data_IF_515076100102
#
_entry.id   IF_515076100102
#
_cell.length_a   1.000
_cell.length_b   1.000
_cell.length_c   1.000
_cell.angle_alpha   90.00
_cell.angle_beta   90.00
_cell.angle_gamma   90.00
#
_symmetry.space_group_name_H-M   'P 1'
#
loop_
_entity.id
_entity.type
_entity.pdbx_description
1 polymer ?
#
# COMPACT_ATOMS: atom_id res chain seq x y z
N UNK A 1 -49.58 -18.78 -32.60
CA UNK A 1 -48.41 -18.97 -32.18
C UNK A 1 -47.34 -18.61 -30.96
N UNK A 2 -47.02 -20.27 -30.40
CA UNK A 2 -46.71 -19.69 -28.87
C UNK A 2 -45.16 -19.67 -29.45
N UNK A 3 -45.00 -18.41 -28.54
CA UNK A 3 -43.67 -17.52 -28.48
C UNK A 3 -42.78 -18.72 -27.81
N UNK A 4 -41.88 -19.17 -28.32
CA UNK A 4 -40.80 -20.06 -27.93
C UNK A 4 -40.00 -19.15 -27.22
N UNK A 5 -40.00 -18.92 -25.90
CA UNK A 5 -38.66 -18.31 -24.82
C UNK A 5 -37.87 -19.40 -25.15
N UNK A 6 -36.89 -19.11 -25.99
CA UNK A 6 -35.41 -19.36 -25.87
C UNK A 6 -34.75 -19.20 -24.48
N UNK A 7 -34.80 -20.10 -23.70
CA UNK A 7 -34.17 -19.78 -21.94
C UNK A 7 -33.01 -19.88 -22.48
N UNK A 8 -32.03 -19.19 -23.18
CA UNK A 8 -30.67 -18.85 -23.62
C UNK A 8 -29.75 -18.77 -22.07
N UNK A 9 -28.81 -19.70 -21.86
CA UNK A 9 -28.05 -19.94 -21.03
C UNK A 9 -27.19 -18.65 -21.37
N UNK A 10 -27.40 -17.84 -20.34
CA UNK A 10 -26.22 -16.39 -20.62
C UNK A 10 -24.62 -17.23 -20.38
N UNK A 11 -23.87 -16.33 -21.48
CA UNK A 11 -22.58 -17.08 -21.69
C UNK A 11 -21.80 -16.50 -20.21
N UNK A 12 -21.03 -17.09 -19.58
CA UNK A 12 -19.83 -16.37 -18.58
C UNK A 12 -18.44 -16.10 -19.32
N UNK A 13 -17.51 -15.49 -19.48
CA UNK A 13 -16.19 -15.84 -19.79
C UNK A 13 -15.52 -16.07 -18.44
N UNK A 14 -14.49 -16.61 -18.52
CA UNK A 14 -13.68 -16.81 -17.00
C UNK A 14 -12.00 -17.23 -17.88
N UNK A 15 -11.39 -15.77 -17.46
CA UNK A 15 -9.81 -15.99 -17.31
C UNK A 15 -9.20 -16.05 -15.80
N UNK A 16 -7.90 -16.52 -15.86
CA UNK A 16 -7.24 -16.69 -15.05
C UNK A 16 -5.89 -15.76 -15.19
N UNK A 17 -5.81 -14.18 -14.53
CA UNK A 17 -4.83 -13.99 -14.05
C UNK A 17 -3.52 -14.06 -13.59
N UNK A 18 -2.50 -14.90 -14.32
CA UNK A 18 -1.47 -15.88 -13.78
C UNK A 18 -0.22 -14.87 -12.84
N UNK A 19 -0.44 -13.39 -13.60
CA UNK A 19 0.39 -12.30 -12.66
C UNK A 19 0.18 -11.90 -11.36
N UNK A 20 -1.58 -11.49 -10.85
CA UNK A 20 -1.66 -10.68 -9.59
C UNK A 20 -2.57 -11.83 -9.19
N UNK A 21 -2.22 -13.11 -9.71
CA UNK A 21 -3.52 -14.33 -9.27
C UNK A 21 -4.64 -14.10 -8.99
N UNK A 22 -5.32 -13.92 -10.19
CA UNK A 22 -7.11 -13.22 -9.73
C UNK A 22 -7.95 -13.70 -10.92
N UNK A 23 -9.42 -13.81 -10.60
CA UNK A 23 -9.90 -14.00 -11.59
C UNK A 23 -10.56 -13.08 -12.28
N UNK A 24 -11.13 -13.04 -14.03
CA UNK A 24 -11.56 -12.09 -14.32
C UNK A 24 -12.89 -13.32 -14.89
N UNK A 25 -14.18 -12.44 -14.62
CA UNK A 25 -15.62 -12.99 -14.62
C UNK A 25 -16.23 -12.58 -15.52
N UNK A 26 -16.50 -11.78 -16.63
CA UNK A 26 -17.48 -11.52 -17.75
C UNK A 26 -18.66 -11.97 -17.93
N UNK A 27 -19.75 -11.76 -17.64
CA UNK A 27 -21.42 -11.63 -17.58
C UNK A 27 -21.81 -10.38 -17.94
N UNK A 28 -23.37 -10.75 -18.02
CA UNK A 28 -24.48 -9.81 -17.47
C UNK A 28 -24.92 -10.37 -16.27
N UNK A 29 -25.79 -9.17 -15.59
CA UNK A 29 -26.66 -9.01 -14.53
C UNK A 29 -28.28 -7.94 -14.61
N UNK A 30 -28.98 -8.55 -14.23
CA UNK A 30 -30.35 -7.63 -14.53
C UNK A 30 -29.91 -6.53 -13.43
N UNK A 31 -30.74 -5.24 -14.17
CA UNK A 31 -30.02 -3.80 -13.82
C UNK A 31 -30.32 -3.90 -12.32
N UNK A 32 -31.78 -4.62 -11.62
CA UNK A 32 -32.05 -4.33 -10.04
C UNK A 32 -30.94 -5.28 -9.60
N UNK A 33 -30.61 -6.07 -9.25
CA UNK A 33 -29.19 -7.21 -9.15
C UNK A 33 -27.98 -6.54 -8.80
N UNK A 34 -27.36 -5.82 -10.30
CA UNK A 34 -26.62 -4.98 -9.96
C UNK A 34 -26.59 -4.08 -9.30
N UNK A 35 -27.86 -3.03 -8.45
CA UNK A 35 -27.50 -1.89 -8.33
C UNK A 35 -27.60 -2.23 -6.97
N UNK A 36 -28.61 -3.26 -6.40
CA UNK A 36 -28.33 -4.39 -5.08
C UNK A 36 -26.86 -3.99 -4.74
N UNK A 37 -26.21 -4.79 -5.62
CA UNK A 37 -25.02 -5.61 -5.84
C UNK A 37 -23.83 -4.27 -5.15
N UNK A 38 -24.17 -3.14 -5.94
CA UNK A 38 -23.13 -2.14 -5.52
C UNK A 38 -23.57 -1.10 -4.68
N UNK A 39 -24.85 -1.25 -4.27
CA UNK A 39 -25.27 -0.26 -3.21
C UNK A 39 -24.17 0.04 -2.49
N UNK A 40 -23.43 -0.65 -1.69
CA UNK A 40 -22.83 -0.50 -0.05
C UNK A 40 -21.77 0.16 -0.63
N UNK A 41 -20.89 -0.76 -1.76
CA UNK A 41 -20.11 0.19 -2.65
C UNK A 41 -20.31 1.37 -2.55
N UNK A 42 -21.31 1.52 -3.93
CA UNK A 42 -21.45 2.89 -3.95
C UNK A 42 -21.55 4.07 -2.92
N UNK A 43 -22.57 3.59 -1.67
CA UNK A 43 -22.57 4.31 -0.66
C UNK A 43 -20.92 4.99 -0.50
N UNK A 44 -20.15 4.00 0.19
CA UNK A 44 -18.58 4.40 0.67
C UNK A 44 -17.86 4.80 -0.07
N UNK A 45 -18.51 5.52 -1.74
CA UNK A 45 -17.71 6.05 -2.69
C UNK A 45 -17.04 4.48 -3.25
N UNK A 46 -17.58 3.88 -3.68
CA UNK A 46 -16.87 3.05 -4.50
C UNK A 46 -16.75 1.78 -3.55
N UNK A 47 -16.20 1.26 -2.50
CA UNK A 47 -16.16 0.32 -1.41
C UNK A 47 -14.76 -0.09 -1.20
N UNK A 48 -13.70 0.83 -1.77
CA UNK A 48 -12.27 0.88 -1.77
C UNK A 48 -11.87 2.54 -0.87
N UNK A 49 -11.63 2.39 0.73
CA UNK A 49 -11.38 3.75 1.35
C UNK A 49 -10.36 4.49 0.76
N UNK A 50 -11.00 5.96 0.82
CA UNK A 50 -10.06 6.90 -0.32
C UNK A 50 -10.45 6.96 -1.83
N UNK A 51 -11.40 6.30 -1.88
CA UNK A 51 -11.93 6.39 -3.72
C UNK A 51 -12.03 7.59 -3.99
N UNK A 52 -12.38 8.16 -5.32
CA UNK A 52 -12.79 9.09 -5.92
C UNK A 52 -14.49 9.25 -6.08
N UNK A 53 -14.84 10.10 -5.76
CA UNK A 53 -17.12 10.12 -5.90
C UNK A 53 -17.11 11.03 -7.19
N UNK A 54 -17.76 10.45 -7.69
CA UNK A 54 -18.78 10.56 -9.39
C UNK A 54 -18.12 12.44 -9.36
N UNK A 55 -17.39 12.47 -10.70
CA UNK A 55 -17.35 13.90 -11.04
C UNK A 55 -18.57 15.00 -11.15
N UNK A 56 -18.61 15.92 -10.25
CA UNK A 56 -19.77 16.83 -10.15
C UNK A 56 -19.44 18.05 -11.37
N UNK A 57 -18.38 18.06 -12.21
CA UNK A 57 -18.00 19.26 -12.96
C UNK A 57 -19.18 19.42 -14.12
N UNK A 58 -19.58 20.90 -14.41
CA UNK A 58 -20.48 21.00 -15.59
C UNK A 58 -20.52 19.95 -17.04
N UNK A 59 -19.26 19.91 -17.28
CA UNK A 59 -18.60 18.80 -18.21
C UNK A 59 -19.05 17.18 -18.01
N UNK A 60 -19.06 16.86 -16.78
CA UNK A 60 -19.28 15.69 -16.14
C UNK A 60 -20.81 15.29 -16.08
N UNK A 61 -21.38 16.68 -15.96
CA UNK A 61 -23.00 16.94 -15.08
C UNK A 61 -23.67 16.27 -16.42
N UNK A 62 -23.11 17.45 -17.51
CA UNK A 62 -23.66 17.35 -19.03
C UNK A 62 -23.40 15.79 -19.88
N UNK A 63 -22.50 15.53 -19.62
CA UNK A 63 -21.53 13.85 -20.28
C UNK A 63 -22.60 12.78 -19.36
N UNK A 64 -23.03 12.53 -17.92
CA UNK A 64 -24.23 11.59 -17.09
C UNK A 64 -25.02 11.78 -17.47
N UNK A 65 -25.77 13.43 -17.91
CA UNK A 65 -27.39 12.89 -18.45
C UNK A 65 -27.28 12.85 -19.89
N UNK A 66 -26.29 12.96 -20.49
CA UNK A 66 -26.47 12.35 -22.38
C UNK A 66 -26.53 10.83 -21.91
N UNK A 67 -25.39 10.59 -20.91
CA UNK A 67 -25.11 8.57 -20.49
C UNK A 67 -26.87 8.15 -20.33
N UNK A 68 -27.63 9.19 -19.51
CA UNK A 68 -28.72 8.32 -18.78
C UNK A 68 -29.86 8.94 -19.90
N UNK A 69 -29.79 9.59 -20.62
CA UNK A 69 -30.54 9.64 -21.89
C UNK A 69 -30.48 8.24 -22.85
N UNK A 70 -29.34 8.45 -22.99
CA UNK A 70 -28.99 7.12 -24.14
C UNK A 70 -29.30 6.10 -23.35
N UNK A 71 -29.09 5.41 -22.08
CA UNK A 71 -29.95 4.24 -20.86
C UNK A 71 -31.07 4.01 -21.60
N UNK A 72 -31.99 5.13 -21.25
CA UNK A 72 -33.29 5.04 -21.07
C UNK A 72 -34.00 4.68 -22.86
N UNK A 73 -33.08 5.53 -23.47
CA UNK A 73 -33.40 4.93 -24.75
C UNK A 73 -33.08 3.36 -25.46
N UNK A 74 -32.14 2.51 -24.55
CA UNK A 74 -31.89 1.26 -24.80
C UNK A 74 -30.64 1.26 -25.18
N UNK A 75 -29.25 2.22 -24.78
CA UNK A 75 -27.60 2.28 -25.39
C UNK A 75 -27.42 1.00 -24.51
N UNK A 76 -26.26 0.67 -24.93
CA UNK A 76 -25.65 -0.61 -24.30
C UNK A 76 -24.38 -0.38 -24.08
N UNK A 77 -24.04 0.24 -22.77
CA UNK A 77 -23.17 0.41 -21.86
C UNK A 77 -21.63 -0.75 -21.94
N UNK A 78 -20.51 0.25 -21.88
CA UNK A 78 -19.31 -0.88 -22.01
C UNK A 78 -19.02 -1.21 -20.36
N UNK A 79 -18.96 -2.74 -20.01
CA UNK A 79 -18.80 -3.03 -18.43
C UNK A 79 -18.22 -2.47 -17.93
N UNK A 80 -19.41 -2.61 -16.87
CA UNK A 80 -18.41 -2.04 -15.33
C UNK A 80 -17.37 -3.18 -14.54
N UNK A 81 -16.76 -2.85 -14.14
CA UNK A 81 -15.80 -3.42 -13.22
C UNK A 81 -15.83 -3.54 -11.83
N UNK A 82 -16.15 -4.65 -11.57
CA UNK A 82 -16.48 -4.88 -10.26
C UNK A 82 -15.35 -6.20 -9.70
N UNK A 83 -14.63 -5.19 -8.24
CA UNK A 83 -13.85 -6.05 -7.58
C UNK A 83 -14.82 -6.75 -6.11
N UNK A 84 -13.80 -7.65 -6.03
CA UNK A 84 -14.65 -8.74 -4.87
C UNK A 84 -13.16 -9.21 -4.35
N UNK A 85 -13.39 -9.26 -2.53
CA UNK A 85 -12.09 -9.73 -2.03
C UNK A 85 -12.45 -11.22 -1.11
N UNK A 86 -12.34 -12.31 -1.29
CA UNK A 86 -12.56 -13.63 -1.14
C UNK A 86 -11.65 -13.84 0.37
N UNK A 87 -11.70 -13.96 1.37
CA UNK A 87 -11.10 -15.10 2.42
C UNK A 87 -10.10 -15.63 1.23
N UNK A 88 -8.59 -16.36 1.67
CA UNK A 88 -7.91 -17.33 0.65
C UNK A 88 -8.47 -18.82 0.77
N UNK A 89 -9.18 -19.16 1.65
CA UNK A 89 -9.35 -20.32 2.41
C UNK A 89 -10.84 -20.65 0.60
N UNK A 90 -11.50 -19.32 0.63
CA UNK A 90 -12.44 -19.25 -0.34
C UNK A 90 -12.13 -19.36 -1.95
N UNK A 91 -11.13 -18.53 -1.92
CA UNK A 91 -10.62 -18.07 -3.14
C UNK A 91 -9.93 -19.39 -3.98
N UNK A 92 -9.26 -20.11 -3.11
CA UNK A 92 -8.75 -21.65 -3.50
C UNK A 92 -9.66 -22.50 -3.72
N UNK A 93 -10.58 -22.53 -3.36
CA UNK A 93 -11.90 -23.25 -3.91
C UNK A 93 -12.59 -22.47 -5.05
N UNK A 94 -12.43 -21.57 -5.49
CA UNK A 94 -12.98 -20.79 -6.50
C UNK A 94 -13.45 -21.51 -8.15
N UNK A 95 -14.80 -21.89 -8.34
CA UNK A 95 -14.56 -22.86 -9.33
C UNK A 95 -16.21 -22.41 -9.92
N UNK A 96 -15.73 -21.24 -10.95
CA UNK A 96 -17.14 -20.77 -11.68
C UNK A 96 -17.13 -21.17 -13.05
N UNK A 97 -18.11 -21.87 -13.43
CA UNK A 97 -18.51 -22.18 -14.91
C UNK A 97 -19.50 -21.84 -15.14
N UNK A 98 -20.29 -21.18 -14.56
CA UNK A 98 -22.04 -20.73 -15.24
C UNK A 98 -22.12 -19.39 -14.55
N UNK A 99 -23.31 -18.12 -15.08
CA UNK A 99 -23.79 -17.54 -14.29
C UNK A 99 -24.29 -18.00 -12.77
N UNK A 100 -25.00 -19.05 -12.90
CA UNK A 100 -25.34 -19.37 -11.59
C UNK A 100 -24.53 -19.71 -10.48
N UNK A 101 -23.30 -19.71 -10.53
CA UNK A 101 -21.92 -19.42 -9.66
C UNK A 101 -21.51 -18.71 -9.37
N UNK A 102 -21.70 -17.55 -10.11
CA UNK A 102 -21.17 -16.54 -9.97
C UNK A 102 -22.22 -15.27 -8.83
N UNK A 103 -23.37 -15.26 -9.31
CA UNK A 103 -24.74 -15.37 -8.70
C UNK A 103 -24.28 -15.61 -7.02
N UNK A 104 -24.62 -16.90 -7.08
CA UNK A 104 -24.64 -17.68 -5.39
C UNK A 104 -23.16 -17.05 -4.73
N UNK A 105 -21.82 -16.98 -5.38
CA UNK A 105 -21.18 -16.30 -4.82
C UNK A 105 -21.22 -14.75 -4.88
N UNK A 106 -21.68 -14.06 -5.18
CA UNK A 106 -22.11 -12.70 -4.94
C UNK A 106 -23.03 -12.57 -4.00
N UNK A 107 -24.39 -13.48 -3.54
CA UNK A 107 -25.17 -13.36 -2.51
C UNK A 107 -24.80 -13.65 -1.32
N UNK A 108 -23.35 -14.42 -1.21
CA UNK A 108 -22.62 -14.89 0.13
C UNK A 108 -21.87 -14.10 0.37
N UNK A 109 -21.00 -13.01 -0.66
CA UNK A 109 -20.05 -12.11 -0.12
C UNK A 109 -20.52 -11.22 0.56
N UNK A 110 -19.77 -10.50 1.76
CA UNK A 110 -20.30 -9.51 2.74
C UNK A 110 -19.91 -8.50 1.59
N UNK A 111 -21.18 -7.79 1.65
CA UNK A 111 -21.03 -6.36 0.92
C UNK A 111 -19.57 -5.33 0.89
N UNK A 112 -19.08 -5.39 2.48
CA UNK A 112 -17.79 -4.64 2.49
C UNK A 112 -16.72 -4.76 1.80
N UNK A 113 -17.09 -6.21 1.09
CA UNK A 113 -15.55 -6.73 -0.08
C UNK A 113 -15.96 -6.54 -1.26
N UNK A 114 -16.92 -6.12 -1.18
CA UNK A 114 -17.47 -5.90 -2.72
C UNK A 114 -16.98 -4.05 -3.38
N UNK A 115 -16.34 -3.87 -4.56
CA UNK A 115 -15.73 -2.79 -4.45
C UNK A 115 -16.10 -2.11 -6.01
N UNK A 116 -16.24 -0.86 -6.73
CA UNK A 116 -16.76 -0.14 -7.79
C UNK A 116 -14.84 -0.33 -8.71
N UNK A 117 -14.50 -0.86 -9.02
CA UNK A 117 -12.90 -0.67 -10.02
C UNK A 117 -12.98 0.42 -11.05
N UNK A 118 -13.60 0.03 -11.88
CA UNK A 118 -14.23 0.78 -13.13
C UNK A 118 -15.49 1.21 -13.22
N UNK A 119 -15.77 2.35 -13.72
CA UNK A 119 -17.47 2.66 -13.90
C UNK A 119 -17.76 3.26 -12.93
N UNK A 120 -17.76 3.96 -12.06
CA UNK A 120 -18.60 4.50 -11.63
C UNK A 120 -19.35 5.66 -11.51
N UNK A 121 -19.17 6.46 -12.85
CA UNK A 121 -20.06 7.07 -13.67
C UNK A 121 -20.64 6.78 -14.47
N UNK A 122 -20.49 5.42 -14.68
CA UNK A 122 -21.58 4.10 -15.81
C UNK A 122 -22.49 3.67 -14.66
N UNK A 123 -22.54 3.65 -13.30
CA UNK A 123 -23.03 3.22 -12.16
C UNK A 123 -24.13 4.69 -11.61
N UNK A 124 -23.73 5.68 -11.44
CA UNK A 124 -24.34 6.85 -11.05
C UNK A 124 -25.52 6.76 -12.24
N UNK A 125 -25.39 6.55 -13.79
CA UNK A 125 -26.03 7.03 -14.64
C UNK A 125 -27.44 5.72 -14.66
N UNK A 126 -26.58 4.44 -14.58
CA UNK A 126 -27.53 3.78 -14.64
C UNK A 126 -28.65 3.44 -13.03
N UNK A 127 -28.19 4.03 -12.05
CA UNK A 127 -28.81 4.71 -11.16
C UNK A 127 -30.21 5.60 -10.84
N UNK A 128 -29.39 6.87 -11.51
CA UNK A 128 -29.97 7.88 -12.29
C UNK A 128 -30.93 7.55 -13.24
N UNK A 129 -30.87 6.38 -14.21
CA UNK A 129 -31.42 6.04 -15.17
C UNK A 129 -33.10 5.03 -14.20
N UNK A 130 -32.81 4.41 -13.31
CA UNK A 130 -33.29 3.26 -12.64
C UNK A 130 -34.89 3.64 -12.75
N UNK A 131 -35.84 4.14 -12.55
CA UNK A 131 -37.06 3.85 -12.83
C UNK A 131 -37.40 4.29 -14.29
N UNK A 132 -36.98 4.56 -15.25
CA UNK A 132 -37.05 4.14 -16.71
C UNK A 132 -36.62 2.64 -16.82
N UNK A 133 -35.25 1.93 -16.21
CA UNK A 133 -35.30 0.82 -16.43
C UNK A 133 -35.29 -0.35 -15.66
N UNK A 134 -36.75 -0.58 -14.12
CA UNK A 134 -37.24 -1.30 -13.72
C UNK A 134 -38.21 -1.76 -14.55
N UNK A 135 -38.63 -1.34 -15.34
CA UNK A 135 -40.04 -1.81 -16.26
C UNK A 135 -39.46 -2.87 -17.50
N UNK A 136 -37.88 -2.22 -17.80
CA UNK A 136 -37.18 -2.86 -19.12
C UNK A 136 -36.27 -3.80 -18.24
N UNK A 137 -36.07 -5.59 -19.15
CA UNK A 137 -35.32 -6.38 -18.53
C UNK A 137 -33.81 -6.08 -19.20
N UNK A 138 -33.79 -4.85 -18.28
CA UNK A 138 -32.30 -4.56 -19.00
C UNK A 138 -30.75 -5.03 -18.15
N UNK A 139 -30.21 -5.26 -19.16
CA UNK A 139 -28.84 -5.84 -18.54
C UNK A 139 -27.86 -5.34 -18.83
N UNK A 140 -26.65 -5.40 -17.42
CA UNK A 140 -25.90 -4.84 -17.26
C UNK A 140 -24.79 -5.85 -17.36
N UNK A 141 -23.48 -5.14 -18.17
CA UNK A 141 -22.64 -6.06 -18.65
C UNK A 141 -21.94 -5.56 -17.88
N UNK A 142 -21.68 -6.78 -16.96
CA UNK A 142 -20.47 -6.59 -15.61
C UNK A 142 -19.13 -7.41 -15.88
N UNK A 143 -18.07 -6.88 -15.67
CA UNK A 143 -16.94 -7.76 -15.28
C UNK A 143 -16.36 -7.79 -13.84
N UNK A 144 -16.47 -9.15 -13.10
CA UNK A 144 -16.06 -9.42 -11.75
C UNK A 144 -14.83 -9.57 -11.41
N UNK A 145 -13.12 -9.14 -11.18
CA UNK A 145 -12.19 -9.34 -10.54
C UNK A 145 -12.45 -9.52 -8.98
N UNK A 146 -12.16 -10.77 -9.24
CA UNK A 146 -11.62 -12.30 -7.64
C UNK A 146 -10.74 -12.50 -7.48
N UNK A 147 -10.20 -11.84 -5.75
CA UNK A 147 -8.47 -11.93 -5.80
C UNK A 147 -8.99 -12.14 -4.21
N UNK A 148 -8.39 -12.83 -3.44
CA UNK A 148 -8.02 -13.24 -2.52
C UNK A 148 -7.04 -11.80 -1.36
N UNK A 149 -6.45 -10.75 -2.15
CA UNK A 149 -5.94 -9.68 -2.12
C UNK A 149 -6.02 -8.28 -2.51
N UNK A 150 -6.38 -7.36 -1.68
CA UNK A 150 -6.94 -6.39 -2.22
C UNK A 150 -6.44 -5.55 -3.40
N UNK A 151 -4.74 -5.81 -3.23
CA UNK A 151 -3.58 -5.24 -3.84
C UNK A 151 -3.77 -5.34 -5.09
N UNK A 152 -4.20 -6.42 -5.78
CA UNK A 152 -4.34 -7.42 -7.21
C UNK A 152 -5.52 -6.51 -7.66
N UNK A 153 -6.55 -6.23 -6.80
CA UNK A 153 -7.30 -5.29 -7.58
C UNK A 153 -6.85 -3.80 -7.86
N UNK A 154 -6.50 -3.43 -6.95
CA UNK A 154 -5.33 -2.02 -6.70
C UNK A 154 -4.73 -2.12 -8.23
N UNK A 155 -3.95 -3.04 -8.44
CA UNK A 155 -3.07 -3.27 -9.54
C UNK A 155 -3.65 -2.82 -10.96
N UNK A 156 -4.85 -3.74 -11.38
CA UNK A 156 -5.88 -3.51 -12.33
C UNK A 156 -6.28 -2.02 -11.97
N UNK A 157 -7.01 -1.66 -11.19
CA UNK A 157 -7.71 0.00 -11.26
C UNK A 157 -6.73 0.84 -11.70
N UNK A 158 -5.14 0.80 -11.13
CA UNK A 158 -4.37 1.54 -11.35
C UNK A 158 -3.51 1.53 -12.83
N UNK A 159 -3.09 0.42 -13.28
CA UNK A 159 -2.35 -0.05 -14.58
C UNK A 159 -3.50 0.18 -15.77
N UNK A 160 -4.62 -0.55 -15.03
CA UNK A 160 -5.36 -0.85 -16.58
C UNK A 160 -6.78 -0.12 -17.18
N UNK A 161 -6.72 1.07 -16.20
CA UNK A 161 -7.22 2.07 -16.39
C UNK A 161 -6.67 3.66 -17.02
N UNK A 162 -5.06 3.47 -17.58
CA UNK A 162 -4.54 4.45 -18.05
C UNK A 162 -4.97 4.51 -19.36
N UNK A 163 -5.46 5.92 -19.79
CA UNK A 163 -6.36 6.12 -21.00
C UNK A 163 -7.48 6.36 -20.63
N UNK A 164 -8.02 7.10 -19.17
CA UNK A 164 -9.12 7.91 -18.87
C UNK A 164 -8.92 8.85 -18.06
N UNK A 165 -9.59 9.80 -17.82
CA UNK A 165 -9.62 11.18 -17.25
C UNK A 165 -8.80 10.75 -15.81
N UNK A 166 -7.22 10.89 -15.82
CA UNK A 166 -6.39 10.40 -14.03
C UNK A 166 -7.33 10.52 -13.20
N UNK A 167 -7.32 9.99 -11.99
CA UNK A 167 -7.53 10.35 -10.58
C UNK A 167 -5.95 11.48 -10.20
N UNK A 168 -6.59 11.92 -9.42
CA UNK A 168 -5.71 13.10 -9.01
C UNK A 168 -4.74 11.66 -8.19
N UNK A 169 -3.18 11.64 -8.55
CA UNK A 169 -2.10 10.38 -8.40
C UNK A 169 -1.85 9.76 -6.75
N UNK A 170 -2.07 11.53 -6.34
CA UNK A 170 -1.72 11.24 -4.38
C UNK A 170 -3.28 10.67 -4.12
N UNK A 171 -3.97 10.43 -4.45
CA UNK A 171 -5.24 9.58 -3.91
C UNK A 171 -5.07 8.31 -4.28
N UNK A 172 -4.46 7.70 -5.14
CA UNK A 172 -4.24 6.87 -5.74
C UNK A 172 -3.45 5.95 -4.81
N UNK A 173 -2.03 6.56 -5.19
CA UNK A 173 -1.31 6.88 -4.34
C UNK A 173 -1.97 6.34 -2.60
N UNK A 174 -2.31 7.42 -2.03
CA UNK A 174 -2.90 7.05 -0.65
C UNK A 174 -3.64 5.92 -0.25
N UNK A 175 -4.88 5.91 -1.40
CA UNK A 175 -5.39 3.93 -1.35
C UNK A 175 -4.68 3.05 -1.51
N UNK A 176 -3.58 2.94 -2.18
CA UNK A 176 -2.66 1.90 -1.78
C UNK A 176 -1.79 1.46 -0.57
N UNK A 177 -1.53 2.86 0.17
CA UNK A 177 -0.61 3.19 1.00
C UNK A 177 -1.83 2.90 2.33
N UNK A 178 -3.68 3.22 2.57
CA UNK A 178 -4.44 2.84 3.55
C UNK A 178 -4.25 1.41 3.82
N UNK A 179 -3.83 0.48 2.29
CA UNK A 179 -4.41 -0.76 2.40
C UNK A 179 -2.87 -1.48 3.21
N UNK A 180 -1.92 -0.90 2.72
CA UNK A 180 -0.44 -1.47 3.59
C UNK A 180 -0.55 -0.90 4.95
N UNK A 181 -1.23 0.19 5.47
CA UNK A 181 -1.13 0.87 6.76
C UNK A 181 -1.85 0.02 7.42
N UNK A 182 -2.83 -0.20 7.21
CA UNK A 182 -3.66 -1.27 7.50
C UNK A 182 -2.66 -2.72 7.94
N UNK A 183 -2.91 -3.16 7.03
CA UNK A 183 -1.56 -4.73 7.26
C UNK A 183 -0.14 -4.16 8.61
N UNK A 184 0.52 -2.74 8.14
CA UNK A 184 1.76 -2.29 9.30
C UNK A 184 1.15 -2.60 11.01
N UNK A 185 -0.59 -2.23 11.08
CA UNK A 185 -1.03 -1.71 12.31
C UNK A 185 -1.58 -3.19 13.01
N UNK A 186 -2.03 -4.01 11.85
CA UNK A 186 -2.18 -5.75 12.57
C UNK A 186 -0.68 -6.36 12.48
N UNK A 187 0.93 -6.33 12.00
CA UNK A 187 1.44 -7.07 11.96
C UNK A 187 2.79 -6.35 12.86
N UNK A 188 2.47 -5.10 13.04
CA UNK A 188 3.89 -4.11 13.68
C UNK A 188 3.61 -3.53 15.66
N UNK A 189 4.17 -4.83 16.32
CA UNK A 189 3.46 -4.71 17.60
C UNK A 189 4.14 -2.95 18.12
N UNK A 190 3.29 -2.37 18.92
CA UNK A 190 3.40 -1.74 19.13
C UNK A 190 3.93 -0.22 18.55
N UNK A 191 3.33 -0.10 17.48
CA UNK A 191 3.67 1.29 16.24
C UNK A 191 2.21 2.33 16.71
N UNK A 192 2.47 3.42 16.71
CA UNK A 192 0.92 4.12 16.29
C UNK A 192 1.50 4.78 15.54
N UNK A 193 0.35 5.01 14.49
CA UNK A 193 0.47 5.95 12.89
C UNK A 193 -0.17 7.05 13.05
N UNK A 194 0.38 8.19 12.84
CA UNK A 194 -0.43 9.67 13.10
C UNK A 194 -1.19 9.56 11.81
N UNK A 195 -2.16 10.30 12.00
CA UNK A 195 -2.68 10.65 10.34
C UNK A 195 -2.14 12.20 10.05
N UNK A 196 -1.94 12.19 9.04
CA UNK A 196 -2.34 13.77 8.42
C UNK A 196 -2.43 14.76 9.18
N UNK A 197 -3.61 14.70 9.64
CA UNK A 197 -4.44 15.34 9.76
C UNK A 197 -5.14 15.51 11.03
N UNK A 198 -4.55 14.60 12.06
CA UNK A 198 -4.71 14.81 13.22
C UNK A 198 -3.92 15.67 14.39
N UNK A 199 -2.91 16.29 13.86
CA UNK A 199 -1.80 17.66 13.99
C UNK A 199 -1.34 17.04 15.24
N UNK A 200 -1.03 16.08 15.62
CA UNK A 200 -0.31 15.53 16.44
C UNK A 200 1.36 15.38 16.73
N UNK A 201 1.77 15.52 17.07
CA UNK A 201 3.13 15.30 17.47
C UNK A 201 3.68 14.30 18.17
N UNK A 202 4.92 14.06 17.23
CA UNK A 202 5.69 12.78 18.12
C UNK A 202 5.86 12.79 19.62
N UNK A 203 5.72 11.91 20.28
CA UNK A 203 5.92 11.99 21.88
C UNK A 203 7.13 10.91 22.69
N UNK A 204 6.99 9.54 22.10
CA UNK A 204 7.75 8.65 22.43
C UNK A 204 8.28 7.66 21.09
N UNK A 205 9.01 6.87 21.45
CA UNK A 205 9.68 5.65 20.37
C UNK A 205 8.07 5.50 20.41
N UNK A 206 8.62 4.57 18.78
CA UNK A 206 7.42 3.84 18.26
C UNK A 206 6.16 4.63 17.65
N UNK A 207 6.46 5.53 17.62
CA UNK A 207 4.79 6.57 16.95
C UNK A 207 5.78 7.27 15.20
N UNK A 208 5.31 7.05 14.69
CA UNK A 208 5.38 7.26 13.28
C UNK A 208 4.22 8.08 12.51
N UNK A 209 4.44 8.99 11.15
CA UNK A 209 3.65 9.43 10.32
C UNK A 209 3.34 8.79 9.46
N UNK A 210 1.85 8.81 9.01
CA UNK A 210 1.44 7.63 7.41
C UNK A 210 2.67 8.09 6.54
N UNK A 211 2.88 9.43 6.20
CA UNK A 211 3.33 10.15 5.33
C UNK A 211 4.78 9.46 5.19
N UNK A 212 5.55 9.21 6.31
CA UNK A 212 6.67 9.30 6.71
C UNK A 212 6.86 7.41 6.36
N UNK A 213 5.78 6.66 7.05
CA UNK A 213 5.69 5.12 6.20
C UNK A 213 5.80 4.88 5.04
N UNK A 214 4.87 5.55 4.28
CA UNK A 214 4.65 5.42 2.53
C UNK A 214 6.21 5.80 2.11
N UNK A 215 7.03 6.98 2.27
CA UNK A 215 8.08 7.23 2.06
C UNK A 215 9.22 5.67 2.06
N UNK A 216 9.22 4.97 3.70
CA UNK A 216 9.71 3.92 3.87
C UNK A 216 9.53 2.81 2.66
N UNK A 217 7.82 2.73 2.90
CA UNK A 217 7.89 1.75 1.57
C UNK A 217 8.10 1.61 0.08
N UNK A 218 8.60 2.61 -0.09
CA UNK A 218 9.09 3.22 -1.43
C UNK A 218 10.47 3.14 -1.64
N UNK A 219 11.06 3.84 -0.34
CA UNK A 219 12.60 3.89 -0.54
C UNK A 219 12.79 1.69 -0.44
N UNK A 220 12.03 1.57 0.18
CA UNK A 220 12.11 -0.48 0.43
C UNK A 220 12.28 -0.71 -0.55
N UNK A 221 11.09 -0.55 -1.79
CA UNK A 221 11.34 -1.51 -2.79
C UNK A 221 12.21 -0.56 -4.01
N UNK A 222 12.62 0.56 -3.67
CA UNK A 222 13.55 1.00 -4.78
C UNK A 222 14.81 0.68 -4.23
N UNK A 223 15.53 0.60 -3.17
CA UNK A 223 16.35 0.20 -2.99
C UNK A 223 17.46 1.21 -2.91
N UNK A 224 16.85 2.50 -2.64
CA UNK A 224 17.75 3.50 -2.77
C UNK A 224 16.92 4.98 -1.76
N UNK A 225 18.40 5.50 -0.90
CA UNK A 225 17.75 6.24 -0.03
C UNK A 225 17.31 7.73 -0.40
N UNK A 226 17.91 7.78 -1.90
CA UNK A 226 17.06 9.31 -2.73
C UNK A 226 16.15 8.92 -3.37
N UNK A 227 14.79 9.69 -2.56
CA UNK A 227 13.53 9.19 -4.08
C UNK A 227 12.81 10.42 -3.33
N UNK A 228 12.43 11.17 -4.88
CA UNK A 228 11.89 13.11 -4.85
C UNK A 228 10.49 11.89 -4.99
N UNK A 229 9.87 11.67 -3.90
CA UNK A 229 8.30 11.11 -3.47
C UNK A 229 7.53 12.27 -4.39
N UNK A 230 7.50 13.05 -4.71
CA UNK A 230 6.61 13.68 -5.49
C UNK A 230 6.60 13.24 -7.04
N UNK A 231 7.81 13.54 -7.26
CA UNK A 231 8.55 12.72 -8.92
C UNK A 231 8.53 11.72 -9.17
N UNK A 232 8.45 10.98 -7.91
CA UNK A 232 8.56 9.26 -8.00
C UNK A 232 7.03 8.81 -8.36
N UNK A 233 6.14 9.46 -7.32
CA UNK A 233 4.65 9.59 -7.60
C UNK A 233 3.71 9.63 -8.59
N UNK A 234 4.57 11.00 -9.34
CA UNK A 234 4.59 11.20 -10.53
C UNK A 234 4.70 10.37 -11.70
N UNK A 235 5.81 9.86 -11.69
CA UNK A 235 6.05 8.93 -12.84
C UNK A 235 5.24 7.46 -12.68
N UNK A 236 4.57 7.17 -14.34
CA UNK A 236 3.69 6.28 -14.26
C UNK A 236 4.62 5.07 -14.27
N UNK A 237 6.05 4.98 -14.22
CA UNK A 237 7.18 3.90 -14.64
C UNK A 237 7.46 3.43 -12.60
N UNK A 238 7.56 4.40 -11.84
CA UNK A 238 7.36 3.61 -10.62
C UNK A 238 6.33 3.58 -10.06
N UNK A 239 5.09 4.04 -10.65
CA UNK A 239 3.39 3.63 -10.05
C UNK A 239 3.52 1.36 -10.46
N UNK A 240 4.10 1.46 -11.93
CA UNK A 240 3.95 0.22 -11.86
C UNK A 240 4.77 -0.67 -10.88
N UNK A 241 6.39 0.30 -10.89
CA UNK A 241 7.31 -1.21 -9.98
C UNK A 241 7.21 -0.92 -8.35
N UNK A 242 6.38 -0.31 -7.76
CA UNK A 242 5.59 -0.06 -6.48
C UNK A 242 4.30 -0.82 -6.64
N UNK A 243 3.61 -0.92 -7.75
CA UNK A 243 2.60 -2.07 -7.90
C UNK A 243 2.90 -3.24 -8.15
N UNK A 244 3.84 -3.92 -8.71
CA UNK A 244 4.76 -4.84 -8.79
C UNK A 244 5.27 -5.20 -7.43
N UNK A 245 5.96 -4.63 -6.77
CA UNK A 245 6.54 -5.01 -5.67
C UNK A 245 5.47 -5.25 -4.48
N UNK A 246 4.15 -4.38 -4.62
CA UNK A 246 2.80 -4.65 -3.40
C UNK A 246 2.13 -5.91 -4.32
N UNK A 247 2.61 -6.14 -4.96
CA UNK A 247 1.63 -7.60 -5.54
C UNK A 247 2.67 -8.98 -5.67
N UNK A 248 3.82 -8.52 -5.14
CA UNK A 248 4.33 -9.70 -4.83
C UNK A 248 4.17 -10.13 -3.64
N UNK A 249 4.32 -11.13 -3.73
CA UNK A 249 3.80 -12.23 -2.64
C UNK A 249 4.99 -11.99 -1.64
N UNK A 250 4.60 -11.85 0.20
CA UNK A 250 5.43 -11.42 1.03
C UNK A 250 6.28 -10.13 0.61
N UNK A 251 6.33 -9.31 -0.28
CA UNK A 251 6.97 -8.42 -0.04
C UNK A 251 6.19 -7.08 0.96
N UNK A 252 5.36 -6.63 1.42
CA UNK A 252 4.42 -5.95 2.33
C UNK A 252 4.78 -6.92 3.52
N UNK A 253 4.84 -7.86 3.41
CA UNK A 253 4.62 -8.71 4.83
C UNK A 253 6.50 -8.69 5.66
N UNK A 254 7.40 -8.57 4.60
CA UNK A 254 8.94 -8.17 4.64
C UNK A 254 9.51 -6.99 4.85
N UNK A 255 8.87 -5.65 4.14
CA UNK A 255 8.70 -4.79 4.88
C UNK A 255 8.22 -4.16 6.36
N UNK A 256 6.99 -4.67 7.00
CA UNK A 256 6.41 -5.00 8.40
C UNK A 256 7.55 -5.69 9.09
N UNK A 257 7.98 -6.57 8.47
CA UNK A 257 8.68 -7.20 9.49
C UNK A 257 10.30 -6.29 9.77
N UNK A 258 10.55 -5.41 8.62
CA UNK A 258 11.93 -4.89 9.11
C UNK A 258 11.17 -3.44 9.57
N UNK A 259 9.92 -2.94 9.33
CA UNK A 259 9.58 -2.02 10.04
C UNK A 259 9.43 -2.28 11.34
N UNK A 260 8.83 -3.30 11.79
CA UNK A 260 9.10 -3.93 13.38
C UNK A 260 10.41 -3.81 14.08
N UNK A 261 11.82 -4.10 13.15
CA UNK A 261 12.81 -3.78 13.91
C UNK A 261 13.46 -2.22 14.40
N UNK A 262 12.55 -1.77 13.11
CA UNK A 262 13.15 -0.40 12.94
C UNK A 262 12.08 0.21 14.78
N UNK A 263 10.70 -0.07 14.90
CA UNK A 263 9.76 0.31 16.08
C UNK A 263 10.72 -0.40 16.97
N UNK A 264 11.58 -1.54 17.25
CA UNK A 264 11.62 -1.73 18.48
C UNK A 264 12.83 -1.42 18.50
N UNK A 265 14.07 -0.98 17.55
CA UNK A 265 14.95 0.05 17.96
C UNK A 265 15.08 1.34 18.70
N UNK A 266 13.71 1.67 18.03
CA UNK A 266 13.44 2.96 18.57
C UNK A 266 13.11 3.43 20.03
N UNK A 267 12.35 2.25 20.01
CA UNK A 267 11.56 2.21 21.94
C UNK A 267 12.42 2.03 22.31
N UNK A 268 14.05 1.00 22.03
CA UNK A 268 14.84 0.75 22.73
C UNK A 268 15.69 2.18 23.21
N UNK A 269 15.54 2.96 22.03
CA UNK A 269 16.51 3.70 21.67
C UNK A 269 15.86 5.26 22.85
N UNK A 270 14.54 5.23 22.56
CA UNK A 270 13.64 6.23 23.84
C UNK A 270 14.20 6.16 24.77
N UNK A 271 14.54 4.99 25.70
CA UNK A 271 14.66 4.94 27.01
C UNK A 271 16.26 5.96 27.56
N UNK A 272 17.22 6.44 26.58
CA UNK A 272 17.79 7.70 27.19
C UNK A 272 17.36 9.12 26.55
N UNK A 273 17.38 9.87 28.29
CA UNK A 273 16.65 11.29 27.92
C UNK A 273 17.02 11.77 28.70
N UNK A 274 18.33 12.21 28.07
CA UNK A 274 19.10 13.53 29.06
C UNK A 274 18.36 14.97 29.27
N UNK A 275 18.47 15.19 30.55
CA UNK A 275 18.57 16.89 30.30
C UNK A 275 19.33 18.22 29.66
N UNK A 276 19.16 17.93 28.41
CA UNK A 276 19.77 18.75 27.88
C UNK A 276 19.11 19.79 27.07
N UNK A 277 19.29 20.84 26.56
CA UNK A 277 18.80 21.92 25.48
C UNK A 277 19.81 22.14 24.05
N UNK A 278 19.54 22.41 23.26
CA UNK A 278 19.87 23.02 22.47
C UNK A 278 20.83 22.28 21.36
N UNK A 279 20.57 21.01 21.16
CA UNK A 279 21.14 20.12 20.06
C UNK A 279 19.98 19.20 19.05
N UNK A 280 20.25 18.66 18.09
CA UNK A 280 19.33 18.12 17.21
C UNK A 280 19.22 16.78 17.38
N UNK A 281 20.03 15.65 18.04
CA UNK A 281 20.29 14.56 18.41
C UNK A 281 20.84 14.42 20.03
N UNK A 282 20.04 14.46 20.88
CA UNK A 282 20.22 14.27 22.39
C UNK A 282 19.46 13.10 22.64
N UNK A 283 18.47 13.32 22.69
CA UNK A 283 17.46 11.79 23.23
C UNK A 283 17.30 10.80 22.23
N UNK A 284 17.83 9.63 22.43
CA UNK A 284 17.79 8.17 21.92
C UNK A 284 16.77 8.30 20.82
N UNK A 285 15.55 8.92 20.96
CA UNK A 285 14.11 9.39 20.38
C UNK A 285 14.51 9.95 18.94
N UNK A 286 15.75 11.16 19.22
CA UNK A 286 15.67 11.83 17.86
C UNK A 286 16.33 11.46 16.89
N UNK A 287 16.90 10.25 17.13
CA UNK A 287 17.69 9.38 15.67
C UNK A 287 16.66 8.75 14.56
N UNK A 288 15.58 8.21 15.17
CA UNK A 288 14.72 8.02 14.29
C UNK A 288 13.15 8.92 14.40
N UNK A 289 13.29 10.24 14.88
CA UNK A 289 12.39 11.05 15.02
C UNK A 289 13.10 11.71 13.26
N UNK A 290 14.46 11.15 13.06
CA UNK A 290 15.19 11.86 11.63
C UNK A 290 14.77 10.76 10.36
N UNK A 291 13.94 11.57 9.71
CA UNK A 291 13.30 10.85 8.29
C UNK A 291 14.70 10.55 7.78
N UNK A 292 15.69 11.25 7.82
CA UNK A 292 16.53 10.30 6.77
C UNK A 292 16.97 9.45 7.20
N UNK A 293 17.13 8.93 8.63
CA UNK A 293 17.46 8.17 9.82
C UNK A 293 16.89 6.93 9.45
N UNK A 294 15.51 6.95 9.45
CA UNK A 294 14.64 6.01 9.10
C UNK A 294 14.93 5.22 7.62
N UNK A 295 15.01 5.79 6.77
CA UNK A 295 15.54 6.03 5.20
C UNK A 295 16.71 5.13 5.21
N UNK A 296 17.44 5.45 5.76
CA UNK A 296 19.35 5.17 5.06
C UNK A 296 18.99 3.37 6.26
N UNK A 297 17.88 3.18 7.38
CA UNK A 297 18.27 1.79 8.06
C UNK A 297 17.33 1.37 6.91
N UNK A 298 15.95 1.73 6.67
CA UNK A 298 15.23 0.65 6.07
C UNK A 298 15.71 0.16 4.73
N UNK A 299 16.70 1.17 3.87
CA UNK A 299 17.47 1.19 2.74
C UNK A 299 18.69 -0.12 2.94
N UNK A 300 19.23 -0.10 4.18
CA UNK A 300 20.71 -0.52 4.07
C UNK A 300 20.32 -1.93 4.48
N UNK A 301 18.89 -2.38 5.37
CA UNK A 301 18.25 -3.54 5.35
C UNK A 301 17.66 -4.47 4.09
N UNK A 302 17.34 -3.40 3.20
CA UNK A 302 16.80 -3.81 1.78
C UNK A 302 17.62 -4.48 0.63
N UNK A 303 18.72 -3.37 1.16
CA UNK A 303 20.03 -3.57 0.28
C UNK A 303 20.69 -4.77 0.76
N UNK A 304 20.89 -5.25 1.54
CA UNK A 304 21.36 -6.68 2.00
C UNK A 304 20.22 -8.07 1.68
N UNK A 305 19.36 -7.43 1.36
CA UNK A 305 17.74 -8.50 1.53
C UNK A 305 18.19 -9.04 0.19
N UNK A 306 17.70 -7.96 -0.52
CA UNK A 306 16.87 -8.18 -2.36
C UNK A 306 18.31 -7.80 -3.15
N UNK A 307 19.75 -7.22 -2.54
CA UNK A 307 20.81 -7.06 -3.18
C UNK A 307 20.43 -5.43 -3.94
N UNK A 308 21.11 -5.58 -5.16
CA UNK A 308 21.32 -3.78 -5.78
C UNK A 308 19.78 -4.08 -7.09
N UNK A 309 19.18 -3.37 -7.53
CA UNK A 309 18.12 -2.94 -8.50
C UNK A 309 19.37 -3.64 -9.67
N UNK A 310 18.75 -4.64 -10.08
CA UNK A 310 19.73 -5.18 -11.40
C UNK A 310 20.34 -6.11 -10.78
N UNK A 311 21.10 -7.04 -9.99
CA UNK A 311 21.36 -7.86 -9.31
C UNK A 311 20.49 -8.26 -8.16
N UNK A 312 19.26 -8.92 -8.82
CA UNK A 312 18.31 -9.84 -7.48
C UNK A 312 19.39 -10.89 -7.07
N UNK A 313 18.95 -11.18 -5.38
CA UNK A 313 18.99 -12.34 -5.00
C UNK A 313 18.03 -12.91 -4.98
N UNK A 314 18.65 -14.81 -5.08
CA UNK A 314 17.26 -15.86 -5.29
C UNK A 314 16.85 -15.67 -3.84
N UNK A 315 15.43 -16.29 -3.89
CA UNK A 315 14.44 -16.30 -2.89
C UNK A 315 15.13 -16.99 -1.34
N UNK A 316 16.02 -18.06 -1.38
CA UNK A 316 16.44 -18.67 -0.45
C UNK A 316 17.41 -17.94 0.10
N UNK A 317 18.52 -17.36 -0.81
CA UNK A 317 19.37 -16.10 -0.22
C UNK A 317 18.98 -15.50 0.47
N UNK A 318 17.86 -14.47 0.02
CA UNK A 318 17.39 -13.30 0.80
C UNK A 318 16.57 -13.72 2.17
N UNK A 319 15.75 -15.02 1.83
CA UNK A 319 15.15 -15.75 3.29
C UNK A 319 16.32 -15.95 4.29
N UNK A 320 17.55 -16.39 3.62
CA UNK A 320 18.37 -16.89 5.06
C UNK A 320 19.44 -15.83 5.50
N UNK A 321 19.71 -14.64 4.20
CA UNK A 321 20.08 -13.38 4.95
C UNK A 321 19.28 -12.58 6.12
N UNK A 322 18.12 -12.65 5.43
CA UNK A 322 16.56 -11.77 6.18
C UNK A 322 17.14 -13.04 8.23
N UNK A 323 16.67 -14.38 8.12
CA UNK A 323 17.09 -14.89 9.26
C UNK A 323 18.20 -14.24 10.30
N UNK A 324 19.37 -14.01 9.62
CA UNK A 324 20.49 -13.67 10.10
C UNK A 324 20.03 -12.11 10.54
N UNK A 325 19.90 -11.34 9.89
CA UNK A 325 19.29 -9.91 10.59
C UNK A 325 18.75 -10.03 11.48
N UNK A 326 17.80 -10.31 11.31
CA UNK A 326 16.52 -10.79 12.78
C UNK A 326 17.20 -11.36 13.59
N UNK A 327 17.54 -11.95 13.59
CA UNK A 327 18.65 -13.14 14.55
C UNK A 327 19.63 -11.90 15.54
N UNK A 328 20.36 -11.40 14.61
CA UNK A 328 21.10 -10.40 14.99
C UNK A 328 20.66 -8.67 15.89
N UNK A 329 19.67 -8.38 15.08
CA UNK A 329 18.83 -7.19 15.37
C UNK A 329 18.52 -7.28 16.60
N UNK A 330 17.79 -8.74 17.12
CA UNK A 330 16.71 -8.83 17.98
C UNK A 330 17.62 -9.56 19.52
N UNK A 331 19.10 -9.75 19.42
CA UNK A 331 19.91 -9.67 20.04
C UNK A 331 20.54 -9.04 20.37
N UNK A 332 21.34 -7.84 20.27
CA UNK A 332 21.03 -6.43 20.06
C UNK A 332 19.98 -5.63 20.82
N UNK A 333 18.64 -5.45 20.27
CA UNK A 333 17.46 -5.36 21.34
C UNK A 333 17.31 -5.94 22.89
N UNK A 334 17.89 -7.35 22.99
CA UNK A 334 18.13 -8.33 24.41
C UNK A 334 19.00 -7.36 24.88
N UNK A 335 20.15 -7.07 24.41
CA UNK A 335 21.42 -6.16 25.29
C UNK A 335 20.90 -4.95 25.60
N UNK A 336 20.42 -3.94 24.52
CA UNK A 336 20.16 -2.81 24.72
C UNK A 336 18.81 -2.76 26.14
N UNK A 337 18.14 -3.73 25.88
CA UNK A 337 16.80 -3.61 27.08
C UNK A 337 17.27 -4.10 28.41
N UNK A 338 18.57 -4.77 28.72
CA UNK A 338 19.38 -4.52 29.83
C UNK A 338 20.08 -3.92 30.09
N UNK A 339 20.06 -2.56 29.59
CA UNK A 339 21.13 -1.33 29.51
C UNK A 339 20.28 -0.10 30.65
N UNK A 340 20.94 0.24 31.37
CA UNK A 340 20.02 1.64 32.10
C UNK A 340 20.22 2.84 30.60
N UNK A 341 19.28 3.58 31.26
CA UNK A 341 19.37 4.94 30.42
C UNK A 341 21.08 5.85 29.65
N UNK A 342 21.48 5.45 30.75
CA UNK A 342 23.55 6.09 30.79
C UNK A 342 23.91 4.75 29.92
N UNK A 343 24.21 3.72 29.96
CA UNK A 343 24.87 2.56 29.28
C UNK A 343 23.90 2.55 27.59
N UNK A 344 22.86 2.92 27.73
CA UNK A 344 21.89 3.58 26.24
C UNK A 344 22.49 4.71 25.45
N UNK A 345 22.76 5.64 26.41
CA UNK A 345 23.41 7.26 26.20
C UNK A 345 24.68 7.03 25.33
N UNK A 346 26.03 5.89 25.90
CA UNK A 346 27.10 5.75 25.65
C UNK A 346 26.99 4.80 24.32
N UNK A 347 26.06 3.42 24.71
CA UNK A 347 25.96 2.69 23.32
C UNK A 347 25.70 3.59 21.78
N UNK A 348 24.56 4.61 22.54
CA UNK A 348 24.13 5.46 20.90
C UNK A 348 25.53 6.57 20.58
N UNK A 349 26.18 7.33 21.66
CA UNK A 349 27.04 8.14 21.54
C UNK A 349 26.96 9.25 20.24
N UNK A 350 25.67 9.69 20.72
CA UNK A 350 25.07 10.85 19.85
C UNK A 350 25.99 11.91 19.50
N UNK A 351 26.81 11.90 20.53
CA UNK A 351 27.88 13.16 20.41
C UNK A 351 28.67 13.00 19.00
N UNK A 352 29.34 12.34 19.23
CA UNK A 352 30.06 11.82 17.21
C UNK A 352 28.95 12.16 16.55
N UNK A 353 27.46 11.58 16.43
CA UNK A 353 26.84 11.77 15.57
C UNK A 353 26.54 13.15 15.05
N UNK A 354 26.01 14.14 16.51
CA UNK A 354 26.11 15.84 15.86
C UNK A 354 27.28 15.99 15.83
N UNK A 355 28.61 15.58 15.87
CA UNK A 355 30.27 16.31 15.18
C UNK A 355 30.04 16.00 13.69
N UNK A 356 29.92 14.92 13.21
CA UNK A 356 29.82 14.22 11.95
C UNK A 356 29.11 14.65 10.77
N UNK A 357 27.82 14.86 11.29
CA UNK A 357 26.43 15.01 10.66
C UNK A 357 26.41 16.44 10.07
N UNK A 358 27.21 17.53 10.81
CA UNK A 358 26.65 19.10 10.87
C UNK A 358 27.89 19.82 9.46
N UNK A 359 29.01 18.87 9.18
CA UNK A 359 30.24 18.88 8.60
C UNK A 359 29.70 19.16 6.85
N UNK A 360 28.58 18.76 6.46
CA UNK A 360 28.46 20.03 4.78
C UNK A 360 27.84 21.14 4.96
N UNK A 361 28.36 22.41 4.51
CA UNK A 361 27.82 23.75 4.09
C UNK A 361 27.09 23.39 2.89
N UNK A 362 25.74 23.94 2.57
CA UNK A 362 25.50 24.37 1.07
C UNK A 362 23.85 23.06 1.15
N UNK A 363 23.26 23.65 -0.19
CA UNK A 363 22.01 22.96 -0.44
C UNK A 363 21.87 21.49 -0.42
N UNK A 364 21.12 20.46 -0.13
CA UNK A 364 20.68 19.49 -0.16
C UNK A 364 20.88 18.72 1.01
N UNK A 365 21.30 19.17 2.18
CA UNK A 365 20.73 18.56 3.52
C UNK A 365 20.46 17.09 3.80
N UNK A 366 19.11 17.66 3.37
CA UNK A 366 18.55 16.00 3.36
C UNK A 366 18.90 14.99 2.64
N UNK A 367 19.47 15.07 1.33
CA UNK A 367 20.38 13.87 0.40
C UNK A 367 21.23 13.77 1.22
N UNK A 368 22.22 14.36 1.39
CA UNK A 368 23.32 14.25 2.56
C UNK A 368 22.88 13.58 3.57
N UNK A 369 22.10 13.73 4.49
CA UNK A 369 22.22 12.85 5.80
C UNK A 369 21.49 11.72 5.25
N UNK A 370 20.51 11.46 4.26
CA UNK A 370 19.95 9.89 3.89
C UNK A 370 21.07 9.07 3.49
N UNK A 371 22.28 9.75 2.54
CA UNK A 371 23.68 8.90 1.46
C UNK A 371 24.25 8.34 3.39
N UNK A 372 24.51 9.62 4.56
CA UNK A 372 25.39 9.77 5.73
C UNK A 372 24.45 8.45 6.64
N UNK A 373 23.05 8.65 6.53
CA UNK A 373 22.76 7.17 7.73
C UNK A 373 22.86 6.24 6.54
N UNK A 374 22.45 5.83 5.63
CA UNK A 374 22.69 4.61 4.55
C UNK A 374 24.31 3.79 5.43
N UNK A 375 25.29 4.63 5.03
CA UNK A 375 26.17 4.05 5.15
C UNK A 375 26.77 4.14 7.21
N UNK A 376 26.21 4.78 7.59
CA UNK A 376 26.01 3.90 8.99
C UNK A 376 25.48 2.99 9.25
N UNK A 377 24.19 2.36 8.75
CA UNK A 377 23.76 1.40 8.75
C UNK A 377 24.11 0.17 8.06
N UNK A 378 24.91 0.72 7.02
CA UNK A 378 25.50 -0.60 6.47
C UNK A 378 26.71 -1.25 7.04
N UNK A 379 27.49 -0.47 7.93
CA UNK A 379 28.17 -0.97 8.74
C UNK A 379 27.43 -1.44 9.63
N UNK A 380 26.28 -0.85 10.59
CA UNK A 380 25.65 -1.78 11.48
C UNK A 380 25.17 -3.42 10.87
N UNK A 381 24.86 -3.82 9.53
CA UNK A 381 24.65 -4.64 9.36
C UNK A 381 25.51 -5.49 8.79
N UNK A 382 26.93 -4.89 8.23
CA UNK A 382 27.96 -5.56 7.90
C UNK A 382 28.88 -6.24 9.37
N UNK A 383 28.54 -5.57 10.23
CA UNK A 383 29.01 -6.06 11.62
C UNK A 383 28.14 -6.90 12.27
N UNK A 384 27.08 -7.37 12.12
CA UNK A 384 26.20 -8.20 12.48
C UNK A 384 24.88 -7.41 13.51
N UNK A 385 25.11 -6.12 13.62
CA UNK A 385 24.45 -5.62 14.96
C UNK A 385 25.66 -5.71 16.29
N UNK A 386 26.89 -6.38 16.32
CA UNK A 386 27.30 -6.99 17.18
C UNK A 386 28.70 -5.77 17.20
N UNK A 387 27.72 -4.44 17.89
CA UNK A 387 28.38 -3.47 18.22
C UNK A 387 28.54 -3.02 19.55
N UNK A 388 29.92 -2.60 20.51
CA UNK A 388 29.78 -2.08 21.84
C UNK A 388 29.73 -0.47 21.79
N UNK A 389 29.57 0.14 20.65
CA UNK A 389 28.39 1.29 20.64
C UNK A 389 28.78 1.61 18.94
N UNK A 390 27.86 2.66 18.43
CA UNK A 390 27.18 3.42 17.59
C UNK A 390 28.35 3.90 16.97
N UNK A 391 29.60 4.72 17.47
CA UNK A 391 30.49 5.66 17.01
C UNK A 391 31.30 5.11 15.88
N UNK A 392 31.23 3.68 15.46
CA UNK A 392 31.73 3.46 14.29
C UNK A 392 30.81 3.53 12.96
N UNK A 393 29.57 4.03 13.24
CA UNK A 393 28.87 3.48 12.28
C UNK A 393 28.76 4.99 11.97
N UNK A 394 28.87 6.24 12.71
CA UNK A 394 28.93 7.64 12.25
C UNK A 394 29.81 8.29 11.91
N UNK A 395 31.21 7.26 11.99
CA UNK A 395 32.59 7.83 11.11
C UNK A 395 32.34 6.95 10.15
N UNK A 396 31.60 6.35 9.18
CA UNK A 396 31.50 5.51 8.28
C UNK A 396 31.30 6.03 7.08
N UNK A 397 31.33 7.49 7.23
CA UNK A 397 30.86 8.40 5.98
C UNK A 397 31.78 9.70 6.46
#
# INVERSE_FOLDING_TARGET
MRCNVVTTARAVSVLKDARVNCYSVMTTVPVGVYLKLVDNAYETRGGIEGQREPLRTTSALRIRKRMVEDIEAGAVLPPVVIGIVLPSTQFKRLDIRSQRDIMHLLSSVDPDRISIIDGMQRSTAIREANNALVETDYQVRVEFWISDKINSLLYRMLVLNTGQVPWNLRRQVEVIFNSVTKQIEESVDNITILSVDDGKRRTKGGVFQANDLIELFLVFGARKEKIDVRKELSDEYTRLDLIEATSEEGFTDRFCEVLSLLVELDIAFDAYKPDAEDARFQKGRDLFSSQPACVGFVTAIALELFGRPGAELAADESAMRWGKIKRTCRALLSKLQRMNAEAIGKFLHLNTLSETIVRTKSGGVGDFEREYFLKAFQVMVDERFRLDSMAPCWRAY
#
